data_IF_170290823270
#
_entry.id   IF_170290823270
#
_cell.length_a   1.000
_cell.length_b   1.000
_cell.length_c   1.000
_cell.angle_alpha   90.00
_cell.angle_beta   90.00
_cell.angle_gamma   90.00
#
_symmetry.space_group_name_H-M   'P 1'
#
loop_
_entity.id
_entity.type
_entity.pdbx_description
1 polymer ?
#
# COMPACT_ATOMS: atom_id res chain seq x y z
N UNK A 1 -2.73 -11.55 -9.00
CA UNK A 1 -1.74 -10.71 -10.26
C UNK A 1 -2.34 -11.50 -11.34
N UNK A 2 -2.08 -10.53 -11.98
CA UNK A 2 -2.87 -10.53 -13.69
C UNK A 2 -1.43 -10.63 -14.61
N UNK A 3 -1.03 -11.66 -15.25
CA UNK A 3 0.21 -11.63 -16.24
C UNK A 3 -0.01 -11.42 -17.56
N UNK A 4 0.44 -10.02 -17.88
CA UNK A 4 0.38 -9.74 -19.00
C UNK A 4 1.28 -10.28 -19.49
N UNK A 5 0.45 -11.25 -21.24
CA UNK A 5 1.58 -11.66 -21.82
C UNK A 5 2.75 -11.08 -22.78
N UNK A 6 2.60 -9.89 -22.68
CA UNK A 6 3.76 -9.02 -23.14
C UNK A 6 4.40 -7.75 -22.33
N UNK A 7 4.69 -8.73 -21.09
CA UNK A 7 5.05 -8.18 -19.93
C UNK A 7 6.26 -8.65 -19.52
N UNK A 8 7.88 -8.78 -19.62
CA UNK A 8 8.85 -9.45 -19.23
C UNK A 8 8.99 -10.12 -18.19
N UNK A 9 9.35 -11.21 -18.14
CA UNK A 9 9.05 -12.28 -16.80
C UNK A 9 9.86 -12.02 -15.77
N UNK A 10 11.40 -11.87 -16.24
CA UNK A 10 12.10 -11.14 -15.30
C UNK A 10 11.53 -9.81 -14.32
N UNK A 11 11.19 -8.85 -15.30
CA UNK A 11 10.60 -7.37 -14.72
C UNK A 11 9.23 -7.87 -13.55
N UNK A 12 8.33 -9.09 -14.23
CA UNK A 12 7.34 -9.12 -13.32
C UNK A 12 7.67 -9.98 -11.91
N UNK A 13 8.99 -11.08 -12.30
CA UNK A 13 9.58 -11.33 -10.55
C UNK A 13 10.17 -10.30 -9.69
N UNK A 14 10.91 -9.75 -10.47
CA UNK A 14 11.43 -8.63 -9.42
C UNK A 14 10.81 -7.79 -8.77
N UNK A 15 9.14 -7.25 -9.65
CA UNK A 15 8.42 -6.76 -9.05
C UNK A 15 7.59 -7.44 -7.91
N UNK A 16 7.52 -8.82 -7.87
CA UNK A 16 6.62 -9.39 -6.82
C UNK A 16 7.72 -9.56 -5.88
N UNK A 17 8.90 -9.40 -5.83
CA UNK A 17 9.86 -9.70 -4.70
C UNK A 17 9.90 -8.15 -3.98
N UNK A 18 9.98 -7.23 -4.79
CA UNK A 18 9.87 -5.88 -3.99
C UNK A 18 8.72 -5.48 -3.49
N UNK A 19 7.59 -6.29 -3.98
CA UNK A 19 6.10 -6.10 -3.44
C UNK A 19 6.10 -6.44 -1.85
N UNK A 20 6.52 -7.87 -2.04
CA UNK A 20 6.55 -8.81 -0.61
C UNK A 20 7.45 -7.86 0.66
N UNK A 21 8.56 -7.81 -0.34
CA UNK A 21 9.22 -6.80 0.84
C UNK A 21 8.44 -5.66 1.62
N UNK A 22 8.42 -4.68 -0.04
CA UNK A 22 7.24 -3.83 1.36
C UNK A 22 5.73 -3.78 2.07
N UNK A 23 5.50 -5.26 2.41
CA UNK A 23 4.20 -5.58 2.76
C UNK A 23 5.03 -5.88 3.97
N UNK A 24 6.27 -6.56 4.20
CA UNK A 24 6.68 -7.46 5.16
C UNK A 24 7.20 -5.92 5.97
N UNK A 25 7.59 -4.82 5.65
CA UNK A 25 8.23 -3.72 6.45
C UNK A 25 7.20 -3.26 7.28
N UNK A 26 5.81 -3.48 5.89
CA UNK A 26 4.26 -2.39 6.59
C UNK A 26 3.99 -3.34 7.85
N UNK A 27 4.22 -4.39 7.43
CA UNK A 27 3.28 -5.63 8.64
C UNK A 27 4.06 -5.59 9.77
N UNK A 28 5.10 -5.33 9.99
CA UNK A 28 5.75 -5.07 10.87
C UNK A 28 6.16 -3.75 11.44
N UNK A 29 6.34 -2.97 10.66
CA UNK A 29 6.54 -1.53 11.57
C UNK A 29 5.19 -0.51 11.29
N UNK A 30 3.99 -1.07 11.06
CA UNK A 30 2.87 -0.52 10.47
C UNK A 30 2.55 0.01 9.09
N UNK A 31 1.82 0.59 8.76
CA UNK A 31 1.20 0.96 7.16
C UNK A 31 2.35 2.50 6.76
N UNK A 32 2.51 3.49 7.60
CA UNK A 32 2.92 4.60 7.03
C UNK A 32 4.43 4.27 7.69
N UNK A 33 5.23 3.10 7.65
CA UNK A 33 6.16 3.12 8.01
C UNK A 33 7.12 2.71 6.04
N UNK A 34 6.48 2.79 5.35
CA UNK A 34 6.91 2.86 4.18
C UNK A 34 6.13 2.69 2.70
N UNK A 35 5.83 4.25 2.58
CA UNK A 35 5.16 5.01 1.46
C UNK A 35 6.11 5.36 0.45
N UNK A 36 5.32 4.98 -0.99
CA UNK A 36 5.78 5.32 -2.10
C UNK A 36 6.01 6.87 -2.64
N UNK A 37 6.63 7.31 -2.90
CA UNK A 37 7.32 8.77 -3.06
C UNK A 37 5.59 9.57 -3.85
N UNK A 38 5.69 8.95 -4.81
CA UNK A 38 3.70 9.26 -5.29
C UNK A 38 2.86 9.58 -4.64
N UNK A 39 2.72 9.18 -3.21
CA UNK A 39 1.44 9.07 -2.40
C UNK A 39 1.62 10.30 -1.66
N UNK A 40 2.84 11.14 -1.74
CA UNK A 40 3.58 11.90 -1.04
C UNK A 40 3.72 13.22 -1.59
N UNK A 41 2.60 13.68 -3.13
CA UNK A 41 2.71 14.22 -3.86
C UNK A 41 1.22 15.33 -3.37
N UNK A 42 0.53 16.43 -3.13
CA UNK A 42 -0.21 16.84 -2.74
C UNK A 42 -1.54 16.62 -3.09
N UNK A 43 -1.94 15.78 -3.88
CA UNK A 43 -3.08 14.74 -4.20
C UNK A 43 -2.99 13.47 -3.89
N UNK A 44 -1.98 12.66 -2.81
CA UNK A 44 -1.98 11.38 -2.84
C UNK A 44 -2.54 11.00 -1.62
N UNK A 45 -3.26 9.92 -1.63
CA UNK A 45 -4.61 9.51 -0.59
C UNK A 45 -3.44 8.69 0.40
N UNK A 46 -2.32 8.47 0.70
CA UNK A 46 -1.28 7.79 1.87
C UNK A 46 -1.69 8.46 3.23
N UNK A 47 -1.46 10.04 3.32
CA UNK A 47 -1.69 10.66 4.39
C UNK A 47 -3.23 10.21 4.71
N UNK A 48 -4.16 10.23 3.38
CA UNK A 48 -5.46 9.75 3.76
C UNK A 48 -6.06 8.87 4.10
N UNK A 49 -5.12 7.89 3.52
CA UNK A 49 -5.76 6.87 4.61
C UNK A 49 -5.37 6.13 5.38
N UNK A 50 -3.92 6.73 6.04
CA UNK A 50 -3.77 6.19 6.60
C UNK A 50 -4.37 6.71 8.22
N UNK A 51 -5.35 7.53 8.08
CA UNK A 51 -6.28 8.30 8.63
C UNK A 51 -7.07 7.01 8.88
N UNK A 52 -7.95 6.49 7.96
CA UNK A 52 -8.69 5.64 7.79
C UNK A 52 -8.49 4.59 8.24
N UNK A 53 -7.16 3.72 8.27
CA UNK A 53 -7.14 1.92 7.90
C UNK A 53 -6.87 2.03 9.41
N UNK A 54 -6.80 2.58 10.33
CA UNK A 54 -6.88 2.99 12.14
C UNK A 54 -8.27 2.88 12.52
N UNK A 55 -9.43 3.05 11.81
CA UNK A 55 -10.59 2.94 12.14
C UNK A 55 -11.41 1.43 11.55
N UNK A 56 -11.25 0.78 13.08
CA UNK A 56 -12.37 0.96 13.36
C UNK A 56 -13.80 1.43 12.86
N UNK A 57 -14.43 1.44 11.83
CA UNK A 57 -15.72 1.42 12.20
C UNK A 57 -16.55 0.57 13.22
N UNK A 58 -15.82 1.05 14.11
CA UNK A 58 -16.95 0.83 15.16
C UNK A 58 -18.05 1.94 15.08
N UNK A 59 -18.87 1.86 15.07
CA UNK A 59 -20.20 2.97 15.11
C UNK A 59 -20.46 3.31 16.35
N UNK A 60 -20.02 4.97 15.97
CA UNK A 60 -19.83 6.05 17.06
C UNK A 60 -20.07 7.58 15.49
N UNK A 61 -21.16 8.30 15.29
CA UNK A 61 -22.54 8.07 16.16
C UNK A 61 -23.36 8.83 14.96
N UNK A 62 -24.53 8.86 14.83
CA UNK A 62 -25.70 9.30 14.52
C UNK A 62 -27.19 8.81 14.14
N UNK A 63 -26.97 8.48 15.76
CA UNK A 63 -28.70 8.57 16.18
C UNK A 63 -28.49 8.08 17.91
#
# INVERSE_FOLDING_TARGET
>A
MQLSLFEDAEQTIKNEELDRTIDFVRKKYGYTSLLYAFTLVKSGTAIYHSKLIGGHKSGIDDE
#
